data_IF_968015285254
#
_entry.id   IF_968015285254
#
_cell.length_a   1.000
_cell.length_b   1.000
_cell.length_c   1.000
_cell.angle_alpha   90.00
_cell.angle_beta   90.00
_cell.angle_gamma   90.00
#
_symmetry.space_group_name_H-M   'P 1'
#
loop_
_entity.id
_entity.type
_entity.pdbx_description
1 polymer ?
#
# COMPACT_ATOMS: atom_id res chain seq x y z
N UNK A 1 -13.23 -3.49 -12.50
CA UNK A 1 -12.60 -4.47 -12.25
C UNK A 1 -12.77 -4.25 -10.56
N UNK A 2 -13.12 -5.40 -9.91
CA UNK A 2 -13.85 -5.62 -8.01
C UNK A 2 -12.00 -6.05 -7.46
N UNK A 3 -11.25 -5.75 -7.93
CA UNK A 3 -10.18 -5.96 -6.83
C UNK A 3 -8.80 -5.62 -7.47
N UNK A 4 -7.80 -5.02 -6.85
CA UNK A 4 -6.84 -4.47 -7.16
C UNK A 4 -5.50 -5.00 -6.79
N UNK A 5 -4.22 -5.59 -7.50
CA UNK A 5 -3.05 -5.48 -7.31
C UNK A 5 -1.94 -4.54 -6.77
N UNK A 6 -1.66 -4.39 -5.71
CA UNK A 6 -0.96 -3.30 -5.00
C UNK A 6 0.77 -3.97 -5.05
N UNK A 7 1.61 -3.85 -5.88
CA UNK A 7 2.88 -4.46 -5.51
C UNK A 7 4.17 -3.06 -4.75
N UNK A 8 4.90 -3.63 -4.16
CA UNK A 8 6.17 -3.13 -3.40
C UNK A 8 7.08 -3.45 -4.27
N UNK A 9 7.70 -2.90 -5.14
CA UNK A 9 8.77 -3.36 -5.85
C UNK A 9 10.15 -2.65 -5.86
N UNK A 10 10.57 -2.66 -4.70
CA UNK A 10 11.86 -2.45 -4.28
C UNK A 10 13.08 -3.17 -5.59
N UNK A 11 14.14 -2.19 -5.48
CA UNK A 11 15.29 -3.24 -6.51
C UNK A 11 15.72 -4.10 -5.78
N UNK A 12 16.50 -5.37 -5.85
CA UNK A 12 16.97 -6.22 -5.55
C UNK A 12 16.18 -7.46 -5.53
N UNK A 13 16.66 -8.96 -4.49
CA UNK A 13 16.63 -10.44 -4.81
C UNK A 13 14.65 -10.19 -5.39
N UNK A 14 13.97 -9.81 -4.27
CA UNK A 14 12.47 -10.15 -4.91
C UNK A 14 12.12 -9.37 -5.96
N UNK A 15 12.49 -8.78 -6.90
CA UNK A 15 12.40 -7.79 -7.73
C UNK A 15 11.62 -8.05 -8.65
N UNK A 16 11.70 -9.34 -9.31
CA UNK A 16 11.93 -10.58 -10.23
C UNK A 16 10.04 -11.01 -10.16
N UNK A 17 9.79 -11.58 -9.01
CA UNK A 17 8.88 -12.05 -8.26
C UNK A 17 7.47 -11.13 -8.23
N UNK A 18 8.13 -9.86 -8.03
CA UNK A 18 7.22 -8.74 -7.78
C UNK A 18 6.55 -8.46 -9.36
N UNK A 19 7.94 -8.19 -9.92
CA UNK A 19 7.14 -7.88 -11.40
C UNK A 19 6.16 -9.65 -12.10
N UNK A 20 6.74 -10.62 -11.38
CA UNK A 20 5.67 -11.26 -12.26
C UNK A 20 4.72 -11.30 -11.82
N UNK A 21 4.40 -10.57 -10.13
CA UNK A 21 3.14 -10.91 -9.71
C UNK A 21 1.98 -9.77 -10.20
N UNK A 22 2.89 -8.74 -10.20
CA UNK A 22 1.47 -7.72 -11.24
C UNK A 22 1.20 -7.82 -12.70
N UNK A 23 2.19 -8.86 -13.52
CA UNK A 23 1.75 -9.39 -14.93
C UNK A 23 0.97 -10.62 -14.72
N UNK A 24 0.73 -10.91 -13.60
CA UNK A 24 0.06 -12.16 -13.41
C UNK A 24 -1.56 -11.33 -13.03
N UNK A 25 -1.87 -10.51 -11.97
CA UNK A 25 -2.39 -9.69 -11.17
C UNK A 25 -3.31 -8.89 -12.74
N UNK A 26 -2.74 -8.40 -13.30
CA UNK A 26 -3.71 -7.67 -14.81
C UNK A 26 -3.86 -8.75 -15.56
N UNK A 27 -3.24 -10.21 -16.17
CA UNK A 27 -3.43 -11.21 -16.78
C UNK A 27 -5.05 -11.83 -16.44
N UNK A 28 -5.45 -11.71 -15.09
CA UNK A 28 -6.58 -11.83 -14.07
C UNK A 28 -7.44 -10.84 -14.27
N UNK A 29 -6.74 -9.42 -14.72
CA UNK A 29 -8.14 -8.65 -14.72
C UNK A 29 -7.93 -7.49 -13.67
N UNK A 30 -6.76 -7.68 -12.58
CA UNK A 30 -6.59 -6.42 -11.48
C UNK A 30 -5.93 -5.74 -12.36
N UNK A 31 -5.87 -4.29 -11.65
CA UNK A 31 -5.26 -3.27 -11.62
C UNK A 31 -4.24 -2.97 -11.24
N UNK A 32 -3.32 -2.65 -11.58
CA UNK A 32 -1.96 -3.06 -10.51
C UNK A 32 -1.42 -1.40 -10.42
N UNK A 33 -0.94 -1.62 -9.48
CA UNK A 33 -0.59 -0.44 -8.42
C UNK A 33 0.98 -0.48 -8.04
N UNK A 34 1.95 -0.03 -8.51
CA UNK A 34 3.27 -0.10 -8.49
C UNK A 34 3.96 1.06 -7.80
N UNK A 35 4.90 0.80 -6.22
CA UNK A 35 5.19 1.55 -5.54
C UNK A 35 6.75 0.63 -5.80
N UNK A 36 7.84 1.83 -6.45
CA UNK A 36 9.03 1.47 -6.94
C UNK A 36 9.75 2.87 -6.86
N UNK A 37 11.67 2.59 -6.97
CA UNK A 37 12.49 4.00 -7.36
C UNK A 37 12.01 4.70 -8.17
N UNK A 38 12.85 5.67 -7.95
CA UNK A 38 12.46 6.93 -9.19
C UNK A 38 13.21 6.22 -10.56
N UNK A 39 14.25 5.16 -10.64
CA UNK A 39 14.74 4.63 -11.89
C UNK A 39 14.04 3.42 -12.15
N UNK A 40 12.90 2.90 -11.99
CA UNK A 40 12.35 1.83 -12.21
C UNK A 40 11.62 2.22 -13.57
N UNK A 41 11.95 1.41 -14.20
CA UNK A 41 11.08 1.05 -15.58
C UNK A 41 10.72 -0.27 -15.72
N UNK A 42 10.94 -1.03 -15.29
CA UNK A 42 10.52 -2.38 -15.61
C UNK A 42 9.09 -2.83 -14.82
N UNK A 43 8.96 -2.78 -13.97
CA UNK A 43 7.52 -3.32 -13.16
C UNK A 43 6.70 -2.26 -13.40
N UNK A 44 7.12 -0.74 -12.97
CA UNK A 44 6.70 0.49 -13.22
C UNK A 44 5.93 0.29 -15.04
N UNK A 45 6.59 -0.15 -15.84
CA UNK A 45 5.86 -0.36 -17.26
C UNK A 45 4.99 -1.18 -17.38
N UNK A 46 4.59 -1.98 -16.47
CA UNK A 46 3.47 -2.82 -16.08
C UNK A 46 2.28 -2.37 -15.83
N UNK A 47 2.83 -1.90 -14.73
CA UNK A 47 1.79 -1.24 -13.60
C UNK A 47 0.88 -0.26 -14.76
N UNK A 48 -0.56 -0.30 -13.82
CA UNK A 48 -1.59 0.89 -14.23
C UNK A 48 -1.37 2.39 -13.68
N UNK A 49 -0.96 2.71 -12.34
CA UNK A 49 -0.72 2.81 -11.18
C UNK A 49 1.14 2.94 -10.82
N UNK A 50 1.65 4.00 -10.80
CA UNK A 50 2.78 4.27 -10.17
C UNK A 50 2.89 4.85 -9.48
N UNK A 51 3.99 4.47 -8.06
CA UNK A 51 3.87 5.61 -7.03
C UNK A 51 5.79 5.42 -6.52
N UNK A 52 6.46 6.46 -7.62
CA UNK A 52 7.54 6.22 -7.27
C UNK A 52 8.62 7.34 -5.98
N UNK A 53 9.53 6.47 -5.69
CA UNK A 53 9.89 6.72 -4.67
C UNK A 53 11.42 7.01 -4.58
N UNK A 54 11.80 8.24 -4.04
CA UNK A 54 13.13 8.66 -4.08
C UNK A 54 14.39 8.10 -3.83
N UNK A 55 15.42 7.74 -4.70
CA UNK A 55 16.78 7.14 -4.26
C UNK A 55 16.87 5.77 -4.87
N UNK A 56 17.76 5.18 -4.99
CA UNK A 56 18.57 4.15 -4.88
C UNK A 56 18.27 3.49 -3.84
N UNK A 57 17.28 2.83 -2.95
CA UNK A 57 17.31 2.40 -1.64
C UNK A 57 18.23 0.57 -2.03
N UNK A 58 18.02 0.11 -0.86
CA UNK A 58 18.39 -1.07 -0.45
C UNK A 58 16.96 -2.13 0.13
N UNK A 59 16.42 -2.59 -0.38
CA UNK A 59 15.29 -3.71 -0.37
C UNK A 59 14.84 -3.35 1.02
N UNK A 60 15.97 -3.68 1.65
CA UNK A 60 15.43 -3.43 2.95
C UNK A 60 14.96 -2.52 3.82
N UNK A 61 15.46 -1.19 3.18
CA UNK A 61 15.19 -0.30 3.40
C UNK A 61 13.84 0.48 3.05
N UNK A 62 12.99 -0.46 1.93
CA UNK A 62 11.45 -0.14 1.51
C UNK A 62 10.45 -0.35 2.53
N UNK A 63 10.60 -0.87 3.45
CA UNK A 63 9.64 -1.54 4.32
C UNK A 63 8.59 -0.37 5.13
N UNK A 64 9.87 0.97 5.74
CA UNK A 64 9.42 1.88 6.29
C UNK A 64 8.87 2.69 5.57
N UNK A 65 9.39 3.22 4.05
CA UNK A 65 9.09 4.12 2.92
C UNK A 65 7.58 3.56 2.20
N UNK A 66 7.33 2.28 2.28
CA UNK A 66 5.92 2.06 1.97
C UNK A 66 5.41 1.83 2.77
N UNK A 67 5.32 1.75 4.20
CA UNK A 67 4.39 2.29 4.97
C UNK A 67 4.06 4.08 5.42
N UNK A 68 4.81 4.85 5.08
CA UNK A 68 4.86 5.70 4.41
C UNK A 68 3.72 6.19 3.57
N UNK A 69 4.11 5.70 2.33
CA UNK A 69 3.09 5.41 1.31
C UNK A 69 2.34 5.39 1.35
N UNK A 70 1.82 4.30 2.03
CA UNK A 70 0.06 3.80 2.64
C UNK A 70 -0.66 4.51 3.82
N UNK A 71 0.10 4.67 4.13
CA UNK A 71 -0.34 5.91 5.25
C UNK A 71 -0.83 7.54 5.00
N UNK A 72 -0.57 7.54 3.64
CA UNK A 72 -0.93 8.94 2.92
C UNK A 72 -1.76 8.46 1.95
N UNK A 73 -2.10 7.12 1.40
CA UNK A 73 -2.88 6.53 0.42
C UNK A 73 -4.42 6.36 1.56
N UNK A 74 -4.20 5.55 3.01
CA UNK A 74 -5.01 5.80 3.31
C UNK A 74 -5.76 6.65 4.18
N UNK A 75 -5.01 7.98 4.56
CA UNK A 75 -5.43 9.27 4.38
C UNK A 75 -6.40 9.99 3.43
N UNK A 76 -5.84 9.77 1.81
CA UNK A 76 -7.04 10.19 0.59
C UNK A 76 -7.97 9.14 0.91
N UNK A 77 -7.75 7.89 0.75
CA UNK A 77 -9.25 6.99 0.61
C UNK A 77 -10.12 7.90 1.65
N UNK A 78 -9.84 7.85 2.91
CA UNK A 78 -10.59 8.36 3.89
C UNK A 78 -11.08 9.51 3.30
N UNK A 79 -11.24 10.48 3.04
CA UNK A 79 -10.97 11.66 2.67
C UNK A 79 -12.10 11.21 1.07
N UNK A 80 -11.61 11.21 0.27
CA UNK A 80 -12.36 10.61 -0.71
C UNK A 80 -14.08 9.73 0.00
N UNK A 81 -13.64 9.39 0.72
CA UNK A 81 -14.97 8.19 1.47
C UNK A 81 -16.01 9.21 2.09
N UNK A 82 -15.62 10.23 2.55
CA UNK A 82 -16.19 11.07 3.71
C UNK A 82 -15.89 10.78 4.97
N UNK A 83 -14.92 9.94 5.36
CA UNK A 83 -14.58 9.52 7.09
C UNK A 83 -13.41 10.32 7.29
N UNK A 84 -13.39 10.52 8.83
CA UNK A 84 -12.18 10.68 9.81
C UNK A 84 -11.35 10.19 9.81
N UNK A 85 -10.11 10.47 8.75
CA UNK A 85 -8.54 9.84 8.70
C UNK A 85 -7.94 10.03 10.29
N UNK A 86 -8.42 10.97 10.95
CA UNK A 86 -7.46 10.95 12.14
C UNK A 86 -7.99 9.92 13.34
N UNK A 87 -9.39 9.78 12.89
CA UNK A 87 -9.87 8.35 14.30
C UNK A 87 -9.58 7.26 13.79
N UNK A 88 -9.44 6.86 12.89
CA UNK A 88 -8.75 5.73 12.58
C UNK A 88 -10.19 4.78 12.67
N UNK A 89 -10.88 5.25 11.84
CA UNK A 89 -12.87 4.95 12.10
C UNK A 89 -12.80 4.35 13.60
N UNK A 90 -12.69 4.77 14.74
CA UNK A 90 -12.84 4.89 16.12
C UNK A 90 -14.42 5.50 16.04
N UNK A 91 -14.30 6.98 15.40
CA UNK A 91 -15.29 7.18 15.29
C UNK A 91 -17.01 6.58 15.04
N UNK A 92 -16.60 5.40 14.37
CA UNK A 92 -17.62 4.49 14.10
C UNK A 92 -18.07 3.45 15.18
N UNK A 93 -19.17 2.96 15.40
CA UNK A 93 -19.47 2.16 16.86
C UNK A 93 -18.48 0.41 16.58
N UNK A 94 -18.80 -0.27 15.51
CA UNK A 94 -18.09 -0.89 15.33
C UNK A 94 -16.86 -1.50 15.54
N UNK A 95 -16.44 -0.07 14.91
CA UNK A 95 -14.60 -0.20 14.89
C UNK A 95 -14.34 0.24 16.00
N UNK A 96 -14.87 1.05 16.77
CA UNK A 96 -14.59 1.58 17.76
C UNK A 96 -14.61 0.07 19.54
N UNK A 97 -15.46 -0.88 19.09
CA UNK A 97 -15.90 -1.92 19.63
C UNK A 97 -14.21 -2.90 19.49
N UNK A 98 -14.10 -2.87 18.04
CA UNK A 98 -13.19 -3.66 17.18
C UNK A 98 -11.51 -3.36 18.38
N UNK A 99 -11.38 -1.92 18.16
CA UNK A 99 -10.97 -1.37 18.96
C UNK A 99 -10.35 -1.36 20.09
N UNK A 100 -11.64 -0.93 21.25
CA UNK A 100 -11.60 -1.60 22.58
C UNK A 100 -11.68 -3.20 23.13
N UNK A 101 -11.38 -4.23 22.10
CA UNK A 101 -11.22 -5.63 22.59
C UNK A 101 -9.52 -5.45 22.19
N UNK A 102 -9.00 -5.19 21.26
CA UNK A 102 -7.52 -4.99 21.03
C UNK A 102 -6.87 -4.27 22.40
N UNK A 103 -7.53 -3.43 22.57
CA UNK A 103 -7.00 -2.41 23.67
C UNK A 103 -8.24 -2.12 24.84
N UNK A 104 -8.35 -2.90 25.88
CA UNK A 104 -9.32 -2.92 26.90
C UNK A 104 -8.62 -1.59 27.68
N UNK A 105 -9.90 -0.77 28.32
CA UNK A 105 -9.62 -0.17 29.46
C UNK A 105 -8.94 -0.25 30.42
N UNK A 106 -7.62 0.62 30.52
CA UNK A 106 -6.81 0.16 31.98
C UNK A 106 -5.71 -0.69 31.71
N UNK A 107 -5.74 -1.55 30.91
CA UNK A 107 -4.67 -2.25 30.49
C UNK A 107 -3.16 -1.70 29.92
N UNK A 108 -3.19 -0.10 29.81
CA UNK A 108 -1.97 0.78 29.55
C UNK A 108 -1.34 1.35 30.65
#
# INVERSE_FOLDING_TARGET
PEVTTVVIAPPGKSYQRLHDCVRTGQAAGSRGVAIVTASDEGVAGDADYVIRVPGELDEMLFPPLATIVFQVLGYYLAIERGYNPDALRTDDLDHARAWLTAFPLGTH
#
